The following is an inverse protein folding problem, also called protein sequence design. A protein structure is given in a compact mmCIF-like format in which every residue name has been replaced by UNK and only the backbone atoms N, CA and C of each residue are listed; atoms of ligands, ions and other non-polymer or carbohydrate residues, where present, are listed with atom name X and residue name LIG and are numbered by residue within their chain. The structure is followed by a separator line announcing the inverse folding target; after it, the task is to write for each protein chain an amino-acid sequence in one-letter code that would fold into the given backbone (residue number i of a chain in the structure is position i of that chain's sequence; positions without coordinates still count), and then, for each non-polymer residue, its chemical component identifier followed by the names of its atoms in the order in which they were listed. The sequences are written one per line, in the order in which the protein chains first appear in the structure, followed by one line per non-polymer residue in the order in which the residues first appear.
data_IF_615517802583
#
_entry.id   IF_615517802583
#
_cell.length_a   1.000
_cell.length_b   1.000
_cell.length_c   1.000
_cell.angle_alpha   90.00
_cell.angle_beta   90.00
_cell.angle_gamma   90.00
#
_symmetry.space_group_name_H-M   'P 1'
#
loop_
_entity.id
_entity.type
_entity.pdbx_description
1 polymer ?
#
# COMPACT_ATOMS: atom_id res chain seq x y z
N UNK A 1 5.07 -4.06 -4.31
CA UNK A 1 5.78 -3.37 -3.19
C UNK A 1 5.27 -2.12 -3.28
N UNK A 2 5.92 -1.19 -4.31
CA UNK A 2 5.44 -0.33 -4.64
C UNK A 2 4.56 1.12 -4.40
N UNK A 3 3.17 0.13 -5.02
CA UNK A 3 1.92 0.75 -4.72
C UNK A 3 1.92 1.18 -2.61
N UNK A 4 1.85 -0.20 -2.57
CA UNK A 4 1.77 -0.32 -0.68
C UNK A 4 2.66 0.32 -0.33
N UNK A 5 3.96 0.84 -0.59
CA UNK A 5 4.80 1.81 0.06
C UNK A 5 4.48 3.50 -0.02
N UNK A 6 3.85 3.57 -1.78
CA UNK A 6 2.82 5.01 -2.08
C UNK A 6 1.98 5.44 -1.15
N UNK A 7 1.25 4.71 -0.67
CA UNK A 7 -0.05 4.69 -0.13
C UNK A 7 0.07 4.79 1.27
N UNK A 8 1.61 4.08 2.30
CA UNK A 8 1.72 4.08 3.29
C UNK A 8 2.29 5.49 3.27
N UNK A 9 3.43 5.95 2.84
CA UNK A 9 4.13 6.60 2.81
C UNK A 9 3.03 8.27 2.95
N UNK A 10 1.84 8.22 1.87
CA UNK A 10 1.00 8.85 1.90
C UNK A 10 0.01 9.64 3.33
N UNK A 11 -0.33 8.31 3.73
CA UNK A 11 -0.57 8.35 5.27
C UNK A 11 0.34 9.13 5.95
N UNK A 12 1.41 8.17 5.90
CA UNK A 12 2.46 8.70 7.04
C UNK A 12 3.12 9.88 7.20
N UNK A 13 2.69 10.70 6.00
CA UNK A 13 2.58 12.09 5.59
C UNK A 13 1.85 12.84 6.61
N UNK A 14 0.69 12.72 6.71
CA UNK A 14 -0.76 12.70 6.65
C UNK A 14 -0.61 12.73 8.40
N UNK A 15 -0.27 11.53 8.65
CA UNK A 15 -0.10 11.30 10.64
C UNK A 15 0.75 12.21 11.12
N UNK A 16 1.73 12.56 10.64
CA UNK A 16 3.54 12.57 11.36
C UNK A 16 3.82 14.15 10.75
N UNK A 17 3.90 14.50 11.27
CA UNK A 17 3.98 16.44 11.38
C UNK A 17 5.46 16.42 10.50
N UNK A 18 5.77 17.69 9.74
CA UNK A 18 7.06 18.05 9.29
C UNK A 18 8.15 16.42 8.80
N UNK A 19 7.38 15.50 8.53
CA UNK A 19 7.89 14.23 8.18
C UNK A 19 9.12 14.44 7.24
N UNK A 20 8.66 15.31 6.40
CA UNK A 20 10.36 15.73 5.09
C UNK A 20 11.16 16.03 5.34
N UNK A 21 11.16 17.41 6.40
CA UNK A 21 11.71 17.75 7.34
C UNK A 21 12.66 17.29 8.04
N UNK A 22 12.08 16.04 8.48
CA UNK A 22 13.04 15.29 9.18
C UNK A 22 13.56 14.74 8.92
N UNK A 23 13.77 13.89 7.83
CA UNK A 23 14.29 13.30 6.66
C UNK A 23 15.06 13.92 5.87
N UNK A 24 15.20 15.32 5.51
CA UNK A 24 16.27 16.34 5.44
C UNK A 24 17.67 16.21 6.20
N UNK A 25 16.89 15.98 7.67
CA UNK A 25 18.00 15.99 8.86
C UNK A 25 18.44 14.68 8.79
N UNK A 26 18.08 14.02 8.52
CA UNK A 26 18.57 12.12 8.84
C UNK A 26 17.53 11.13 9.95
N UNK A 27 16.42 12.22 10.05
CA UNK A 27 15.83 11.64 11.32
C UNK A 27 14.55 10.78 10.73
N UNK A 28 14.76 9.81 10.66
CA UNK A 28 13.92 8.20 10.31
C UNK A 28 13.00 7.92 11.39
N UNK A 29 13.19 8.32 12.68
CA UNK A 29 12.74 7.60 13.75
C UNK A 29 11.55 7.48 13.76
N UNK A 30 10.66 8.96 13.63
CA UNK A 30 9.55 9.21 13.50
C UNK A 30 8.76 8.02 12.55
N UNK A 31 9.18 8.16 11.27
CA UNK A 31 8.97 7.37 10.42
C UNK A 31 8.77 5.76 11.03
N UNK A 32 9.79 5.53 11.39
CA UNK A 32 10.01 4.24 11.73
C UNK A 32 8.84 3.72 13.05
N UNK A 33 8.22 4.76 13.66
CA UNK A 33 7.83 4.83 14.86
C UNK A 33 6.03 4.41 14.59
N UNK A 34 5.86 5.23 13.34
CA UNK A 34 4.56 4.98 12.69
C UNK A 34 4.11 3.63 12.42
N UNK A 35 5.36 3.24 11.45
CA UNK A 35 5.16 1.62 11.12
C UNK A 35 5.11 0.79 12.04
N UNK A 36 5.97 0.74 12.93
CA UNK A 36 5.74 -0.08 14.28
C UNK A 36 4.35 -0.15 14.66
N UNK A 37 4.07 1.44 14.90
CA UNK A 37 2.73 0.92 15.27
C UNK A 37 1.28 1.11 14.56
N UNK A 38 1.09 1.29 12.88
CA UNK A 38 0.24 1.18 12.24
C UNK A 38 0.37 0.08 11.22
N UNK A 39 1.97 -0.97 11.31
CA UNK A 39 2.08 -1.75 9.95
C UNK A 39 2.53 -3.08 11.22
N UNK A 40 3.46 -3.09 11.68
CA UNK A 40 4.50 -3.69 12.15
C UNK A 40 4.32 -4.92 13.45
N UNK A 41 3.26 -4.08 14.61
CA UNK A 41 2.20 -4.64 15.66
C UNK A 41 1.95 -5.54 15.22
N UNK A 42 1.10 -5.48 13.81
CA UNK A 42 -0.15 -6.24 13.72
C UNK A 42 0.67 -7.73 13.22
N UNK A 43 1.86 -7.73 12.74
CA UNK A 43 2.64 -9.25 12.32
C UNK A 43 1.92 -9.70 11.45
N UNK A 44 1.35 -11.04 11.13
CA UNK A 44 0.47 -11.68 10.08
C UNK A 44 -0.98 -11.89 10.44
N UNK A 45 -1.55 -11.05 11.66
CA UNK A 45 -2.71 -11.03 11.67
C UNK A 45 -3.78 -10.76 11.06
N UNK A 46 -3.48 -9.80 9.58
CA UNK A 46 -4.50 -9.40 8.94
C UNK A 46 -3.57 -9.59 7.40
N UNK A 47 -4.39 -9.87 6.74
CA UNK A 47 -4.35 -10.07 5.58
C UNK A 47 -3.35 -8.84 4.58
N UNK A 48 -2.43 -8.91 4.17
CA UNK A 48 -2.25 -7.60 3.60
C UNK A 48 -2.92 -6.11 2.74
N UNK A 49 -3.98 -6.57 2.31
CA UNK A 49 -5.02 -5.54 1.90
C UNK A 49 -5.54 -5.15 3.42
N UNK A 50 -6.14 -5.80 4.04
CA UNK A 50 -6.88 -5.53 5.66
C UNK A 50 -5.99 -4.46 6.47
N UNK A 51 -4.45 -4.84 6.38
CA UNK A 51 -3.44 -4.08 7.21
C UNK A 51 -3.34 -3.02 5.81
N UNK A 52 -3.40 -2.92 5.31
CA UNK A 52 -3.60 -1.48 4.32
C UNK A 52 -4.59 -0.39 4.62
N UNK A 53 -5.58 -1.09 4.38
CA UNK A 53 -7.03 -0.21 4.79
C UNK A 53 -6.93 0.13 6.39
N UNK A 54 -6.87 -0.83 7.16
CA UNK A 54 -6.46 -0.44 8.76
C UNK A 54 -5.81 0.46 9.06
N UNK A 55 -4.82 0.73 7.76
CA UNK A 55 -3.30 1.30 8.24
C UNK A 55 -3.80 3.03 7.39
N UNK A 56 -4.28 2.96 6.73
CA UNK A 56 -4.49 3.97 5.63
C UNK A 56 -5.85 4.59 5.40
N UNK A 57 -6.75 3.60 6.08
CA UNK A 57 -8.35 4.46 6.18
C UNK A 57 -8.96 4.05 4.39
N UNK A 58 -8.06 3.80 3.73
CA UNK A 58 -8.67 3.29 2.46
C UNK A 58 -8.16 1.96 1.48
N UNK A 59 -9.28 0.84 0.99
CA UNK A 59 -7.78 -0.17 0.31
C UNK A 59 -7.43 0.30 -0.69
N UNK A 60 -6.02 -0.87 -0.66
CA UNK A 60 -4.95 -0.55 -1.92
C UNK A 60 -5.75 -0.46 -3.03
N UNK A 61 -5.72 0.79 -3.52
CA UNK A 61 -6.64 0.85 -5.49
C UNK A 61 -6.11 -0.70 -6.59
N UNK A 62 -6.31 -1.50 -6.20
CA UNK A 62 -5.87 -2.43 -7.36
C UNK A 62 -5.94 -2.03 -8.80
N UNK A 63 -7.14 -1.37 -9.04
CA UNK A 63 -7.20 -0.50 -10.65
C UNK A 63 -6.06 -0.65 -11.34
N UNK A 64 -5.00 -0.18 -11.53
CA UNK A 64 -4.14 0.12 -11.87
C UNK A 64 -3.34 -1.72 -12.06
N UNK A 65 -3.02 -2.12 -10.73
CA UNK A 65 -2.29 -3.44 -10.66
C UNK A 65 -3.44 -4.22 -11.75
N UNK A 66 -4.97 -4.72 -11.35
CA UNK A 66 -5.55 -5.28 -12.29
C UNK A 66 -5.90 -4.98 -13.58
N UNK A 67 -5.89 -3.76 -13.91
CA UNK A 67 -5.69 -3.00 -15.24
C UNK A 67 -4.23 -3.71 -16.00
N UNK A 68 -3.39 -3.52 -15.77
CA UNK A 68 -1.91 -4.29 -15.57
C UNK A 68 -2.00 -5.97 -16.06
N UNK A 69 -2.58 -6.47 -14.71
CA UNK A 69 -2.74 -8.21 -15.16
C UNK A 69 -3.55 -8.04 -16.08
N UNK A 70 -4.67 -7.80 -16.13
CA UNK A 70 -6.08 -8.09 -17.31
C UNK A 70 -5.41 -8.20 -18.75
N UNK A 71 -4.64 -7.16 -18.38
CA UNK A 71 -3.59 -6.78 -19.98
C UNK A 71 -2.66 -7.70 -20.04
N UNK A 72 -1.83 -7.90 -19.69
CA UNK A 72 -0.88 -8.78 -19.61
C UNK A 72 -1.39 -10.14 -19.62
N UNK A 73 -2.05 -10.60 -18.50
CA UNK A 73 -2.18 -12.20 -18.60
C UNK A 73 -3.65 -12.23 -19.45
N UNK A 74 -4.56 -11.11 -20.08
CA UNK A 74 -5.23 -11.20 -20.93
C UNK A 74 -5.28 -11.77 -22.68
N UNK A 75 -4.08 -11.07 -22.70
CA UNK A 75 -3.47 -11.13 -24.09
C UNK A 75 -2.91 -12.96 -23.97
N UNK A 76 -2.49 -13.23 -22.37
CA UNK A 76 -1.83 -14.66 -22.53
C UNK A 76 -2.57 -15.97 -22.53
N UNK A 77 -4.08 -15.77 -21.85
CA UNK A 77 -5.12 -17.05 -21.19
C UNK A 77 -6.44 -16.55 -22.10
N UNK A 78 -6.27 -15.89 -23.07
CA UNK A 78 -7.71 -15.86 -24.09
C UNK A 78 -8.73 -16.29 -23.26
N UNK A 79 -8.80 -15.79 -22.66
CA UNK A 79 -10.77 -16.23 -21.72
C UNK A 79 -11.98 -15.62 -22.24
N UNK A 80 -11.85 -16.54 -23.66
CA UNK A 80 -13.02 -16.49 -24.32
C UNK A 80 -14.41 -16.25 -23.02
N UNK A 81 -15.02 -15.16 -23.36
CA UNK A 81 -16.29 -14.89 -22.34
C UNK A 81 -17.33 -15.72 -22.75
N UNK A 82 -17.53 -17.08 -21.73
CA UNK A 82 -18.73 -17.67 -21.86
C UNK A 82 -19.95 -16.80 -22.27
N UNK A 83 -20.74 -17.40 -23.40
CA UNK A 83 -21.94 -16.05 -23.49
C UNK A 83 -22.81 -17.26 -22.43
N UNK A 84 -23.64 -16.65 -21.62
CA UNK A 84 -24.65 -17.19 -20.94
C UNK A 84 -25.37 -18.13 -20.92
#
# INVERSE_FOLDING_TARGET
GNLVGAQLMEKARQDVPDLDSQFERGDFAPLLGWLRRSVHRHGRKFTPNELLERATGKPLTAAPWIAYVRQKFGALYALQRVPS
#
